data_IF_913394455342
#
_entry.id   IF_913394455342
#
_cell.length_a   1.000
_cell.length_b   1.000
_cell.length_c   1.000
_cell.angle_alpha   90.00
_cell.angle_beta   90.00
_cell.angle_gamma   90.00
#
_symmetry.space_group_name_H-M   'P 1'
#
loop_
_entity.id
_entity.type
_entity.pdbx_description
1 polymer ?
2 non-polymer ?
3 water ?
#
# COMPACT_ATOMS: atom_id res chain seq x y z
N UNK A 1 12.21 -3.76 -4.52
CA UNK A 1 11.14 -2.79 -4.64
C UNK A 1 11.61 -1.40 -4.22
N UNK A 2 11.05 -0.37 -4.85
CA UNK A 2 11.48 1.00 -4.60
C UNK A 2 10.39 1.83 -3.96
N UNK A 3 10.81 2.81 -3.15
CA UNK A 3 9.88 3.70 -2.47
C UNK A 3 10.30 5.15 -2.72
N UNK A 4 9.56 5.85 -3.57
CA UNK A 4 9.87 7.23 -3.89
C UNK A 4 8.93 8.20 -3.19
N UNK A 5 9.49 9.15 -2.46
CA UNK A 5 8.70 10.15 -1.74
C UNK A 5 8.92 11.55 -2.29
N UNK A 6 7.93 12.07 -2.99
CA UNK A 6 8.01 13.43 -3.54
C UNK A 6 7.49 14.44 -2.53
N UNK A 7 8.33 15.43 -2.19
CA UNK A 7 7.95 16.44 -1.22
C UNK A 7 7.62 17.78 -1.87
N UNK A 8 6.40 18.23 -1.66
CA UNK A 8 5.98 19.56 -2.12
C UNK A 8 5.76 20.47 -0.93
N UNK A 9 5.79 21.78 -1.16
CA UNK A 9 5.35 22.73 -0.16
C UNK A 9 3.87 22.45 0.10
N UNK A 10 3.45 22.55 1.36
CA UNK A 10 2.13 22.07 1.78
C UNK A 10 1.00 22.51 0.86
N UNK A 11 0.33 21.53 0.27
CA UNK A 11 -0.75 21.79 -0.68
C UNK A 11 -2.10 21.85 0.01
N UNK A 12 -2.77 22.98 -0.10
CA UNK A 12 -4.09 23.16 0.48
C UNK A 12 -5.17 22.53 -0.39
N UNK A 13 -5.39 21.23 -0.20
CA UNK A 13 -6.36 20.49 -1.00
C UNK A 13 -6.62 19.13 -0.33
N UNK A 14 -7.87 18.64 -0.39
CA UNK A 14 -8.22 17.35 0.24
C UNK A 14 -7.36 16.18 -0.24
N UNK A 15 -6.51 15.69 0.65
CA UNK A 15 -5.47 14.69 0.32
C UNK A 15 -5.95 13.51 -0.52
N UNK A 16 -7.17 13.05 -0.27
CA UNK A 16 -7.70 11.90 -1.00
C UNK A 16 -7.91 12.20 -2.48
N UNK A 17 -8.20 13.46 -2.79
CA UNK A 17 -8.43 13.86 -4.18
C UNK A 17 -7.14 14.14 -4.92
N UNK A 18 -6.08 14.45 -4.16
CA UNK A 18 -4.75 14.59 -4.75
C UNK A 18 -4.25 13.23 -5.25
N UNK A 19 -4.48 12.21 -4.43
CA UNK A 19 -4.06 10.85 -4.75
C UNK A 19 -4.63 10.39 -6.08
N UNK A 20 -5.89 10.74 -6.34
CA UNK A 20 -6.55 10.40 -7.59
C UNK A 20 -5.99 11.24 -8.73
N UNK A 21 -5.69 12.50 -8.44
CA UNK A 21 -5.15 13.42 -9.44
C UNK A 21 -3.70 13.08 -9.77
N UNK A 22 -2.91 12.78 -8.75
CA UNK A 22 -1.52 12.38 -8.95
C UNK A 22 -1.43 11.11 -9.77
N UNK A 23 -2.40 10.22 -9.58
CA UNK A 23 -2.44 8.97 -10.33
C UNK A 23 -2.66 9.24 -11.81
N UNK A 24 -3.49 10.24 -12.11
CA UNK A 24 -3.75 10.64 -13.48
C UNK A 24 -2.52 11.26 -14.11
N UNK A 25 -1.86 12.13 -13.36
CA UNK A 25 -0.61 12.76 -13.80
C UNK A 25 0.46 11.71 -14.08
N UNK A 26 0.49 10.69 -13.24
CA UNK A 26 1.47 9.62 -13.36
C UNK A 26 1.27 8.83 -14.65
N UNK A 27 0.00 8.62 -15.02
CA UNK A 27 -0.34 7.90 -16.24
C UNK A 27 0.01 8.71 -17.49
N UNK A 28 0.00 10.03 -17.36
CA UNK A 28 0.30 10.90 -18.49
C UNK A 28 1.78 10.92 -18.84
N UNK A 29 2.58 10.21 -18.04
CA UNK A 29 4.02 10.15 -18.25
C UNK A 29 4.39 8.85 -18.97
N UNK A 30 3.59 7.82 -18.79
CA UNK A 30 3.88 6.50 -19.35
C UNK A 30 3.35 6.35 -20.77
N UNK A 31 3.92 5.40 -21.51
CA UNK A 31 3.45 5.10 -22.85
C UNK A 31 2.03 4.55 -22.79
N UNK A 32 1.14 5.15 -23.58
CA UNK A 32 -0.28 4.78 -23.57
C UNK A 32 -0.49 3.30 -23.87
N UNK A 33 0.39 2.73 -24.69
CA UNK A 33 0.33 1.31 -25.00
C UNK A 33 0.70 0.48 -23.77
N UNK A 34 1.65 1.00 -22.98
CA UNK A 34 2.08 0.34 -21.76
C UNK A 34 1.06 0.50 -20.64
N UNK A 35 0.31 1.61 -20.70
CA UNK A 35 -0.72 1.89 -19.71
C UNK A 35 -1.86 0.87 -19.80
N UNK A 36 -2.24 0.53 -21.03
CA UNK A 36 -3.31 -0.44 -21.27
C UNK A 36 -2.93 -1.82 -20.74
N UNK A 37 -1.63 -2.08 -20.68
CA UNK A 37 -1.12 -3.34 -20.16
C UNK A 37 -1.36 -3.44 -18.65
N UNK A 38 -1.26 -2.30 -17.98
CA UNK A 38 -1.45 -2.24 -16.52
C UNK A 38 -2.91 -2.51 -16.15
N UNK A 39 -3.82 -2.25 -17.08
CA UNK A 39 -5.25 -2.41 -16.81
C UNK A 39 -5.73 -3.84 -17.01
N UNK A 40 -4.80 -4.77 -17.23
CA UNK A 40 -5.16 -6.14 -17.56
C UNK A 40 -4.70 -7.16 -16.51
N UNK A 41 -4.51 -6.70 -15.28
CA UNK A 41 -4.19 -7.60 -14.18
C UNK A 41 -4.97 -7.24 -12.93
N UNK A 42 -5.15 -8.20 -12.03
CA UNK A 42 -5.88 -7.98 -10.80
C UNK A 42 -5.06 -7.15 -9.81
N UNK A 43 -3.75 -7.09 -10.06
CA UNK A 43 -2.85 -6.33 -9.20
C UNK A 43 -1.84 -5.54 -10.02
N UNK A 44 -1.79 -4.24 -9.77
CA UNK A 44 -0.83 -3.36 -10.42
C UNK A 44 0.54 -3.43 -9.76
N UNK A 45 1.61 -3.29 -10.55
CA UNK A 45 2.97 -3.33 -10.01
C UNK A 45 3.40 -2.02 -9.35
N UNK A 46 2.43 -1.23 -8.87
CA UNK A 46 2.72 0.03 -8.22
C UNK A 46 1.62 0.43 -7.25
N UNK A 47 2.01 1.17 -6.20
CA UNK A 47 1.06 1.68 -5.23
C UNK A 47 1.43 3.10 -4.83
N UNK A 48 0.41 3.96 -4.67
CA UNK A 48 0.66 5.37 -4.36
C UNK A 48 -0.01 5.80 -3.06
N UNK A 49 0.55 6.85 -2.45
CA UNK A 49 0.01 7.42 -1.22
C UNK A 49 0.15 8.94 -1.22
N UNK A 50 -0.69 9.59 -0.41
CA UNK A 50 -0.56 11.02 -0.18
C UNK A 50 -0.65 11.31 1.32
N UNK A 51 0.44 11.80 1.89
CA UNK A 51 0.49 12.08 3.32
C UNK A 51 0.57 13.58 3.57
N UNK A 52 -0.44 14.13 4.22
CA UNK A 52 -0.45 15.55 4.58
C UNK A 52 0.37 15.78 5.85
N UNK A 53 1.21 16.80 5.82
CA UNK A 53 2.01 17.17 6.98
C UNK A 53 1.67 18.56 7.46
N UNK A 54 2.32 18.97 8.55
CA UNK A 54 2.08 20.29 9.12
C UNK A 54 2.67 21.39 8.24
N UNK A 55 3.79 21.09 7.59
CA UNK A 55 4.48 22.07 6.76
C UNK A 55 4.80 21.56 5.37
N UNK A 56 4.43 20.31 5.09
CA UNK A 56 4.69 19.71 3.79
C UNK A 56 3.61 18.76 3.31
N UNK A 57 3.64 18.42 2.03
CA UNK A 57 2.78 17.41 1.45
C UNK A 57 3.63 16.37 0.72
N UNK A 58 3.43 15.09 1.05
CA UNK A 58 4.26 14.04 0.50
C UNK A 58 3.50 13.12 -0.45
N UNK A 59 4.01 12.98 -1.66
CA UNK A 59 3.47 12.03 -2.62
C UNK A 59 4.36 10.79 -2.68
N UNK A 60 3.82 9.66 -2.27
CA UNK A 60 4.58 8.42 -2.21
C UNK A 60 4.23 7.50 -3.38
N UNK A 61 5.26 7.01 -4.07
CA UNK A 61 5.07 6.05 -5.16
C UNK A 61 5.92 4.80 -4.94
N UNK A 62 5.25 3.65 -4.86
CA UNK A 62 5.94 2.38 -4.64
C UNK A 62 6.10 1.59 -5.92
N UNK A 63 7.33 1.25 -6.28
CA UNK A 63 7.58 0.36 -7.40
C UNK A 63 7.76 -1.06 -6.86
N UNK A 64 6.89 -1.97 -7.29
CA UNK A 64 6.76 -3.27 -6.64
C UNK A 64 7.43 -4.43 -7.38
N UNK A 65 7.73 -4.23 -8.66
CA UNK A 65 8.43 -5.26 -9.43
C UNK A 65 9.63 -4.68 -10.17
N UNK A 66 10.57 -5.53 -10.50
CA UNK A 66 11.79 -5.12 -11.20
C UNK A 66 11.50 -4.64 -12.61
N UNK A 67 10.62 -5.35 -13.31
CA UNK A 67 10.25 -5.00 -14.67
C UNK A 67 9.57 -3.63 -14.73
N UNK A 68 8.69 -3.35 -13.77
CA UNK A 68 8.02 -2.05 -13.71
C UNK A 68 9.03 -0.97 -13.35
N UNK A 69 9.92 -1.29 -12.42
CA UNK A 69 10.96 -0.37 -12.00
C UNK A 69 11.90 -0.03 -13.17
N UNK A 70 12.22 -1.03 -13.98
CA UNK A 70 13.14 -0.84 -15.09
C UNK A 70 12.66 0.20 -16.10
N UNK A 71 11.34 0.27 -16.30
CA UNK A 71 10.78 1.11 -17.35
C UNK A 71 10.23 2.43 -16.83
N UNK A 72 10.20 2.60 -15.51
CA UNK A 72 9.52 3.75 -14.93
C UNK A 72 10.42 4.59 -14.00
N UNK A 73 11.34 3.93 -13.30
CA UNK A 73 12.15 4.57 -12.25
C UNK A 73 12.85 5.85 -12.72
N UNK A 74 13.48 5.82 -13.89
CA UNK A 74 14.20 6.98 -14.40
C UNK A 74 13.25 8.13 -14.68
N UNK A 75 12.09 7.81 -15.26
CA UNK A 75 11.08 8.81 -15.60
C UNK A 75 10.60 9.59 -14.38
N UNK A 76 10.43 8.90 -13.26
CA UNK A 76 9.91 9.54 -12.04
C UNK A 76 10.95 10.47 -11.40
N UNK A 77 12.23 10.20 -11.67
CA UNK A 77 13.31 11.02 -11.13
C UNK A 77 13.43 12.35 -11.86
N UNK A 78 13.07 12.35 -13.14
CA UNK A 78 13.14 13.56 -13.96
C UNK A 78 12.10 14.59 -13.52
N UNK A 79 11.07 14.13 -12.81
CA UNK A 79 9.96 14.99 -12.42
C UNK A 79 10.38 16.09 -11.45
N UNK A 80 10.20 17.34 -11.88
CA UNK A 80 10.51 18.50 -11.04
C UNK A 80 9.29 19.39 -10.86
N UNK A 81 8.40 19.38 -11.83
CA UNK A 81 7.19 20.20 -11.78
C UNK A 81 5.95 19.38 -12.15
N UNK A 82 4.90 19.51 -11.34
CA UNK A 82 3.67 18.77 -11.56
C UNK A 82 2.48 19.72 -11.69
N UNK A 83 1.67 19.51 -12.72
CA UNK A 83 0.50 20.35 -12.95
C UNK A 83 -0.79 19.54 -12.91
N UNK A 84 -1.61 19.80 -11.89
CA UNK A 84 -2.90 19.11 -11.74
C UNK A 84 -4.04 20.08 -12.01
N UNK A 85 -5.23 19.55 -12.24
CA UNK A 85 -6.40 20.38 -12.51
C UNK A 85 -6.80 21.20 -11.29
N UNK A 86 -7.26 22.44 -11.56
CA UNK A 86 -7.73 23.36 -10.53
C UNK A 86 -6.65 23.74 -9.52
N UNK A 87 -5.40 23.42 -9.83
CA UNK A 87 -4.29 23.69 -8.92
C UNK A 87 -3.14 24.39 -9.61
N UNK A 88 -2.47 25.30 -8.89
CA UNK A 88 -1.25 25.94 -9.40
C UNK A 88 -0.17 24.90 -9.66
N UNK A 89 0.71 25.17 -10.62
CA UNK A 89 1.77 24.23 -10.98
C UNK A 89 2.65 23.93 -9.77
N UNK A 90 2.72 22.65 -9.40
CA UNK A 90 3.44 22.23 -8.21
C UNK A 90 4.93 22.01 -8.50
N UNK A 91 5.78 22.40 -7.56
CA UNK A 91 7.23 22.24 -7.72
C UNK A 91 7.78 21.22 -6.72
N UNK A 92 8.53 20.26 -7.24
CA UNK A 92 9.11 19.22 -6.39
C UNK A 92 10.30 19.76 -5.61
N UNK A 93 10.13 19.88 -4.29
CA UNK A 93 11.21 20.32 -3.42
C UNK A 93 12.26 19.24 -3.22
N UNK A 94 11.80 18.04 -2.90
CA UNK A 94 12.69 16.90 -2.66
C UNK A 94 12.15 15.61 -3.26
N UNK A 95 13.04 14.61 -3.36
CA UNK A 95 12.63 13.26 -3.71
C UNK A 95 13.50 12.24 -2.98
N UNK A 96 12.87 11.47 -2.10
CA UNK A 96 13.57 10.47 -1.31
C UNK A 96 13.43 9.08 -1.92
N UNK A 97 14.46 8.26 -1.78
CA UNK A 97 14.43 6.91 -2.34
C UNK A 97 14.84 5.87 -1.30
N UNK A 98 13.94 4.92 -1.05
CA UNK A 98 14.23 3.79 -0.17
C UNK A 98 13.98 2.50 -0.93
N UNK A 99 14.61 1.41 -0.50
CA UNK A 99 14.50 0.15 -1.21
C UNK A 99 14.18 -1.01 -0.26
N UNK A 100 13.36 -1.94 -0.73
CA UNK A 100 13.03 -3.13 0.04
C UNK A 100 13.20 -4.38 -0.82
N UNK A 101 14.29 -5.10 -0.61
CA UNK A 101 14.56 -6.32 -1.36
C UNK A 101 14.44 -7.56 -0.51
N UNK A 102 14.97 -8.67 -1.04
CA UNK A 102 14.90 -9.95 -0.33
C UNK A 102 15.82 -9.96 0.88
N UNK A 103 16.90 -9.19 0.80
CA UNK A 103 17.88 -9.12 1.89
C UNK A 103 17.25 -8.57 3.18
N UNK A 104 16.43 -7.53 3.04
CA UNK A 104 15.75 -6.95 4.21
C UNK A 104 14.63 -7.85 4.71
N UNK A 105 13.88 -8.44 3.79
CA UNK A 105 12.78 -9.34 4.14
C UNK A 105 13.26 -10.59 4.87
N UNK A 106 14.33 -11.18 4.36
CA UNK A 106 14.88 -12.39 4.97
C UNK A 106 15.48 -12.05 6.33
N UNK A 107 15.99 -10.83 6.45
CA UNK A 107 16.50 -10.33 7.72
C UNK A 107 15.39 -10.26 8.75
N UNK A 108 14.21 -9.81 8.31
CA UNK A 108 13.03 -9.73 9.17
C UNK A 108 12.68 -11.10 9.74
N UNK A 109 12.86 -12.12 8.92
CA UNK A 109 12.47 -13.48 9.29
C UNK A 109 13.29 -14.05 10.45
N UNK A 110 14.60 -14.06 10.28
CA UNK A 110 15.51 -14.63 11.27
C UNK A 110 15.84 -13.68 12.40
N UNK A 111 14.99 -12.68 12.60
CA UNK A 111 15.25 -11.63 13.58
C UNK A 111 15.35 -12.16 14.99
N UNK A 112 16.19 -11.52 15.80
CA UNK A 112 16.34 -11.88 17.20
C UNK A 112 15.10 -11.47 17.97
N UNK A 113 14.38 -10.47 17.45
CA UNK A 113 13.16 -9.99 18.08
C UNK A 113 11.93 -10.51 17.35
N UNK A 114 11.28 -11.50 17.94
CA UNK A 114 10.10 -12.10 17.34
C UNK A 114 8.82 -11.56 18.00
N UNK A 115 7.95 -10.95 17.20
CA UNK A 115 6.75 -10.31 17.72
C UNK A 115 5.59 -11.27 17.89
N UNK A 116 4.81 -11.06 18.95
CA UNK A 116 3.56 -11.77 19.16
C UNK A 116 2.40 -10.83 18.86
N UNK A 117 2.55 -9.58 19.28
CA UNK A 117 1.56 -8.54 19.02
C UNK A 117 1.98 -7.67 17.84
N UNK A 118 1.01 -7.33 16.99
CA UNK A 118 1.29 -6.51 15.82
C UNK A 118 0.28 -5.36 15.72
N UNK A 119 0.80 -4.14 15.59
CA UNK A 119 -0.06 -2.97 15.44
C UNK A 119 -0.01 -2.41 14.03
N UNK A 120 -1.15 -2.43 13.35
CA UNK A 120 -1.25 -1.91 11.99
C UNK A 120 -1.88 -0.52 11.99
N UNK A 121 -1.29 0.40 11.25
CA UNK A 121 -1.85 1.75 11.12
C UNK A 121 -2.34 2.00 9.70
N UNK A 122 -3.64 2.27 9.58
CA UNK A 122 -4.24 2.56 8.28
C UNK A 122 -4.18 4.05 7.99
N UNK A 123 -3.14 4.47 7.30
CA UNK A 123 -2.90 5.89 7.04
C UNK A 123 -3.92 6.48 6.07
N UNK A 124 -4.25 5.72 5.04
CA UNK A 124 -5.24 6.13 4.05
C UNK A 124 -6.44 5.19 4.10
N UNK A 125 -7.60 5.63 3.58
CA UNK A 125 -8.81 4.80 3.57
C UNK A 125 -8.60 3.40 2.99
N UNK A 126 -8.84 2.39 3.80
CA UNK A 126 -8.64 1.00 3.40
C UNK A 126 -9.98 0.29 3.24
N UNK A 127 -10.15 -0.43 2.13
CA UNK A 127 -11.38 -1.15 1.89
C UNK A 127 -11.14 -2.55 1.35
N UNK A 128 -12.10 -3.44 1.57
CA UNK A 128 -12.04 -4.80 1.03
C UNK A 128 -13.32 -5.12 0.27
N UNK A 129 -13.19 -5.88 -0.81
CA UNK A 129 -14.34 -6.36 -1.57
C UNK A 129 -14.57 -7.84 -1.31
N UNK A 130 -15.55 -8.15 -0.47
CA UNK A 130 -15.79 -9.53 -0.07
C UNK A 130 -17.27 -9.91 -0.16
N UNK A 131 -17.52 -11.03 -0.83
CA UNK A 131 -18.86 -11.60 -0.96
C UNK A 131 -19.86 -10.61 -1.55
N UNK A 132 -19.45 -9.89 -2.58
CA UNK A 132 -20.33 -8.96 -3.26
C UNK A 132 -20.12 -7.51 -2.85
N UNK A 133 -20.70 -7.13 -1.71
CA UNK A 133 -20.62 -5.75 -1.24
C UNK A 133 -19.28 -5.46 -0.56
N UNK A 134 -19.06 -4.19 -0.22
CA UNK A 134 -17.81 -3.76 0.40
C UNK A 134 -17.76 -4.08 1.88
N UNK A 135 -16.66 -3.70 2.52
CA UNK A 135 -16.43 -4.01 3.93
C UNK A 135 -15.95 -2.77 4.69
N UNK A 136 -16.56 -2.51 5.84
CA UNK A 136 -16.19 -1.37 6.68
C UNK A 136 -15.47 -1.79 7.96
N UNK A 137 -15.63 -3.06 8.32
CA UNK A 137 -14.96 -3.62 9.50
C UNK A 137 -13.87 -4.60 9.08
N UNK A 138 -12.60 -4.24 9.33
CA UNK A 138 -11.47 -5.11 8.96
C UNK A 138 -11.45 -6.43 9.70
N UNK A 139 -11.01 -7.49 9.03
CA UNK A 139 -10.84 -8.79 9.66
C UNK A 139 -9.47 -9.36 9.30
N UNK A 140 -8.95 -10.24 10.14
CA UNK A 140 -7.62 -10.81 9.93
C UNK A 140 -7.56 -11.67 8.67
N UNK A 141 -8.66 -12.35 8.35
CA UNK A 141 -8.72 -13.16 7.15
C UNK A 141 -8.65 -12.30 5.89
N UNK A 142 -9.32 -11.15 5.92
CA UNK A 142 -9.30 -10.24 4.78
C UNK A 142 -7.94 -9.56 4.64
N UNK A 143 -7.32 -9.22 5.75
CA UNK A 143 -6.01 -8.57 5.75
C UNK A 143 -4.94 -9.50 5.18
N UNK A 144 -4.87 -10.72 5.72
CA UNK A 144 -3.89 -11.70 5.28
C UNK A 144 -4.11 -12.13 3.83
N UNK A 145 -5.37 -12.26 3.43
CA UNK A 145 -5.69 -12.68 2.07
C UNK A 145 -5.22 -11.67 1.04
N UNK A 146 -5.47 -10.40 1.30
CA UNK A 146 -5.07 -9.33 0.40
C UNK A 146 -3.55 -9.28 0.22
N UNK A 147 -2.83 -9.45 1.33
CA UNK A 147 -1.38 -9.42 1.30
C UNK A 147 -0.80 -10.68 0.65
N UNK A 148 -1.39 -11.83 0.94
CA UNK A 148 -0.95 -13.08 0.34
C UNK A 148 -1.20 -13.08 -1.16
N UNK A 149 -2.32 -12.51 -1.58
CA UNK A 149 -2.63 -12.39 -3.01
C UNK A 149 -1.67 -11.42 -3.69
N UNK A 150 -1.50 -10.24 -3.10
CA UNK A 150 -0.61 -9.23 -3.63
C UNK A 150 0.83 -9.73 -3.72
N UNK A 151 1.27 -10.47 -2.70
CA UNK A 151 2.62 -11.00 -2.69
C UNK A 151 2.80 -12.11 -3.72
N UNK A 152 1.82 -13.02 -3.78
CA UNK A 152 1.87 -14.12 -4.71
C UNK A 152 1.88 -13.72 -6.17
N UNK A 153 1.13 -12.67 -6.50
CA UNK A 153 0.99 -12.22 -7.88
C UNK A 153 2.18 -11.38 -8.36
N UNK A 154 2.82 -10.70 -7.43
CA UNK A 154 3.85 -9.71 -7.80
C UNK A 154 5.27 -10.27 -7.84
N UNK A 155 5.65 -11.09 -6.87
CA UNK A 155 7.02 -11.57 -6.81
C UNK A 155 7.15 -13.04 -7.19
N UNK A 156 6.06 -13.79 -7.08
CA UNK A 156 6.08 -15.22 -7.38
C UNK A 156 5.40 -15.54 -8.70
N UNK A 157 4.66 -14.56 -9.22
CA UNK A 157 3.87 -14.73 -10.45
C UNK A 157 2.95 -15.94 -10.39
N UNK A 158 2.29 -16.11 -9.24
CA UNK A 158 1.33 -17.19 -9.06
C UNK A 158 -0.07 -16.62 -8.86
N UNK A 159 -1.04 -17.09 -9.66
CA UNK A 159 -2.41 -16.58 -9.66
C UNK A 159 -3.15 -16.73 -8.34
N UNK A 160 -2.97 -17.86 -7.66
CA UNK A 160 -3.71 -18.14 -6.43
C UNK A 160 -2.79 -18.41 -5.25
N UNK A 161 -3.35 -18.32 -4.04
CA UNK A 161 -2.59 -18.51 -2.81
C UNK A 161 -2.92 -19.83 -2.13
N UNK A 162 -2.11 -20.21 -1.15
CA UNK A 162 -2.36 -21.43 -0.38
C UNK A 162 -3.45 -21.19 0.65
N UNK A 163 -4.61 -21.76 0.39
CA UNK A 163 -5.78 -21.58 1.26
C UNK A 163 -5.57 -22.18 2.66
N UNK A 164 -4.79 -23.25 2.73
CA UNK A 164 -4.49 -23.89 4.01
C UNK A 164 -3.70 -22.94 4.89
N UNK A 165 -2.78 -22.20 4.28
CA UNK A 165 -1.96 -21.22 5.01
C UNK A 165 -2.83 -20.06 5.48
N UNK A 166 -3.75 -19.63 4.62
CA UNK A 166 -4.68 -18.56 4.96
C UNK A 166 -5.57 -18.97 6.12
N UNK A 167 -6.04 -20.22 6.10
CA UNK A 167 -6.80 -20.77 7.20
C UNK A 167 -5.94 -20.81 8.46
N UNK A 168 -4.71 -21.29 8.30
CA UNK A 168 -3.78 -21.42 9.40
C UNK A 168 -3.46 -20.07 10.05
N UNK A 169 -3.24 -19.06 9.21
CA UNK A 169 -2.93 -17.71 9.68
C UNK A 169 -4.11 -17.07 10.40
N UNK A 170 -5.32 -17.37 9.93
CA UNK A 170 -6.53 -16.79 10.51
C UNK A 170 -6.90 -17.45 11.84
N UNK A 171 -6.69 -18.76 11.92
CA UNK A 171 -7.03 -19.52 13.12
C UNK A 171 -6.20 -19.09 14.33
N UNK A 172 -5.01 -18.56 14.07
CA UNK A 172 -4.07 -18.26 15.15
C UNK A 172 -3.94 -16.76 15.41
N UNK A 173 -4.63 -15.95 14.63
CA UNK A 173 -4.60 -14.50 14.81
C UNK A 173 -5.91 -13.98 15.40
N UNK A 174 -5.81 -12.99 16.26
CA UNK A 174 -6.99 -12.45 16.94
C UNK A 174 -6.84 -10.96 17.28
N UNK A 175 -7.77 -10.16 16.79
CA UNK A 175 -7.79 -8.72 17.10
C UNK A 175 -8.06 -8.51 18.59
N UNK A 176 -7.22 -7.71 19.23
CA UNK A 176 -7.35 -7.45 20.66
C UNK A 176 -7.73 -6.00 20.94
N UNK A 177 -7.16 -5.09 20.15
CA UNK A 177 -7.44 -3.67 20.30
C UNK A 177 -7.58 -2.98 18.96
N UNK A 178 -8.36 -1.90 18.92
CA UNK A 178 -8.49 -1.10 17.71
C UNK A 178 -9.03 0.29 18.00
N UNK A 179 -8.72 1.24 17.11
CA UNK A 179 -9.34 2.56 17.12
C UNK A 179 -9.64 2.94 15.67
N UNK A 180 -10.87 2.65 15.23
CA UNK A 180 -11.21 2.78 13.82
C UNK A 180 -12.38 3.72 13.58
N UNK A 181 -12.48 4.20 12.34
CA UNK A 181 -13.59 5.06 11.92
C UNK A 181 -13.84 4.91 10.43
N UNK A 182 -15.04 5.24 9.98
CA UNK A 182 -15.37 5.21 8.56
C UNK A 182 -14.68 6.34 7.81
N UNK A 183 -14.34 6.08 6.55
CA UNK A 183 -13.70 7.07 5.71
C UNK A 183 -13.91 6.71 4.24
N UNK A 184 -14.85 7.41 3.60
CA UNK A 184 -15.21 7.12 2.22
C UNK A 184 -14.21 7.71 1.23
N UNK A 185 -13.82 6.91 0.24
CA UNK A 185 -12.86 7.34 -0.76
C UNK A 185 -13.56 7.58 -2.10
N UNK A 186 -13.37 8.77 -2.65
CA UNK A 186 -14.04 9.16 -3.88
C UNK A 186 -13.19 8.86 -5.11
N UNK A 187 -13.70 7.99 -5.97
CA UNK A 187 -13.02 7.65 -7.22
C UNK A 187 -13.84 8.12 -8.42
N UNK A 189 -17.95 10.09 -10.04
CA UNK A 189 -17.23 9.87 -8.79
C UNK A 189 -18.03 9.00 -7.84
N UNK A 190 -17.79 7.69 -7.88
CA UNK A 190 -18.48 6.75 -7.01
C UNK A 190 -17.82 6.67 -5.63
N UNK A 191 -18.58 7.00 -4.59
CA UNK A 191 -18.07 6.94 -3.23
C UNK A 191 -17.83 5.51 -2.78
N UNK A 192 -16.57 5.22 -2.44
CA UNK A 192 -16.20 3.88 -1.98
C UNK A 192 -16.05 3.85 -0.47
N UNK A 193 -16.83 2.98 0.20
CA UNK A 193 -16.77 2.85 1.66
C UNK A 193 -15.47 2.19 2.13
N UNK A 194 -14.84 2.80 3.12
CA UNK A 194 -13.57 2.30 3.65
C UNK A 194 -13.41 2.69 5.11
N UNK A 195 -12.38 2.16 5.75
CA UNK A 195 -12.11 2.47 7.15
C UNK A 195 -10.73 3.11 7.34
N UNK A 196 -10.46 3.57 8.56
CA UNK A 196 -9.24 4.32 8.85
C UNK A 196 -8.89 4.22 10.33
N UNK A 197 -7.59 4.25 10.64
CA UNK A 197 -7.16 4.22 12.02
C UNK A 197 -6.08 3.20 12.34
N UNK A 198 -6.28 2.48 13.45
CA UNK A 198 -5.27 1.56 13.95
C UNK A 198 -5.90 0.36 14.64
N UNK A 199 -5.30 -0.82 14.46
CA UNK A 199 -5.72 -2.01 15.21
C UNK A 199 -4.50 -2.77 15.75
N UNK A 200 -4.76 -3.70 16.66
CA UNK A 200 -3.72 -4.54 17.22
C UNK A 200 -4.22 -5.98 17.33
N UNK A 201 -3.43 -6.93 16.84
CA UNK A 201 -3.80 -8.34 16.93
C UNK A 201 -2.65 -9.17 17.49
N UNK A 202 -2.99 -10.31 18.10
CA UNK A 202 -2.00 -11.20 18.66
C UNK A 202 -1.92 -12.50 17.85
N UNK A 203 -0.73 -13.09 17.81
CA UNK A 203 -0.53 -14.34 17.09
C UNK A 203 -0.10 -15.45 18.04
N UNK A 204 -0.84 -16.55 18.03
CA UNK A 204 -0.53 -17.68 18.89
C UNK A 204 0.00 -18.86 18.08
N UNK A 205 1.28 -19.16 18.25
CA UNK A 205 1.89 -20.26 17.52
C UNK A 205 3.41 -20.23 17.57
N UNK A 206 4.03 -20.90 16.61
CA UNK A 206 5.49 -20.98 16.53
C UNK A 206 6.09 -19.67 16.04
N UNK A 207 7.39 -19.50 16.29
CA UNK A 207 8.11 -18.30 15.89
C UNK A 207 8.27 -18.24 14.37
N UNK A 208 8.17 -19.39 13.72
CA UNK A 208 8.24 -19.46 12.27
C UNK A 208 6.99 -18.85 11.65
N UNK A 209 5.87 -19.02 12.35
CA UNK A 209 4.59 -18.44 11.92
C UNK A 209 4.61 -16.93 12.09
N UNK A 210 5.04 -16.48 13.26
CA UNK A 210 5.06 -15.06 13.58
C UNK A 210 6.03 -14.29 12.68
N UNK A 211 7.08 -14.98 12.23
CA UNK A 211 8.06 -14.37 11.35
C UNK A 211 7.47 -14.13 9.96
N UNK A 212 6.64 -15.08 9.52
CA UNK A 212 5.97 -14.97 8.23
C UNK A 212 4.97 -13.82 8.23
N UNK A 213 4.32 -13.62 9.37
CA UNK A 213 3.37 -12.52 9.53
C UNK A 213 4.09 -11.18 9.44
N UNK A 214 5.21 -11.07 10.16
CA UNK A 214 6.00 -9.84 10.18
C UNK A 214 6.51 -9.49 8.79
N UNK A 215 6.94 -10.52 8.05
CA UNK A 215 7.43 -10.34 6.69
C UNK A 215 6.30 -9.87 5.76
N UNK A 216 5.14 -10.49 5.91
CA UNK A 216 3.97 -10.18 5.08
C UNK A 216 3.50 -8.75 5.32
N UNK A 217 3.59 -8.30 6.57
CA UNK A 217 3.20 -6.94 6.94
C UNK A 217 4.25 -5.93 6.48
N UNK A 218 5.52 -6.27 6.63
CA UNK A 218 6.62 -5.43 6.18
C UNK A 218 6.54 -5.22 4.67
N UNK A 219 6.20 -6.29 3.96
CA UNK A 219 5.99 -6.22 2.52
C UNK A 219 4.78 -5.35 2.21
N UNK A 220 3.78 -5.40 3.08
CA UNK A 220 2.53 -4.69 2.90
C UNK A 220 2.67 -3.18 2.93
N UNK A 221 3.70 -2.68 3.61
CA UNK A 221 3.94 -1.25 3.70
C UNK A 221 4.25 -0.65 2.32
N UNK A 222 4.68 -1.49 1.40
CA UNK A 222 4.99 -1.07 0.04
C UNK A 222 3.80 -1.26 -0.90
N UNK A 223 3.25 -2.46 -0.90
CA UNK A 223 2.18 -2.81 -1.84
C UNK A 223 0.86 -2.13 -1.47
N UNK A 224 0.67 -1.85 -0.19
CA UNK A 224 -0.60 -1.35 0.30
C UNK A 224 -1.51 -2.50 0.64
N UNK A 225 -2.61 -2.21 1.33
CA UNK A 225 -3.52 -3.25 1.77
C UNK A 225 -4.93 -3.08 1.23
N UNK A 226 -5.40 -4.07 0.49
CA UNK A 226 -6.79 -4.11 0.05
C UNK A 226 -7.10 -3.53 -1.31
N UNK A 227 -8.09 -2.65 -1.34
CA UNK A 227 -8.70 -2.19 -2.59
C UNK A 227 -8.08 -0.88 -3.10
N UNK A 228 -7.88 -0.81 -4.41
CA UNK A 228 -7.45 0.41 -5.09
C UNK A 228 -6.18 1.02 -4.49
N UNK A 229 -5.15 0.21 -4.32
CA UNK A 229 -3.90 0.68 -3.73
C UNK A 229 -3.17 1.65 -4.67
N UNK A 230 -3.41 1.52 -5.97
CA UNK A 230 -2.76 2.37 -6.94
C UNK A 230 -3.35 3.78 -6.95
N UNK A 231 -4.58 3.91 -6.44
CA UNK A 231 -5.28 5.19 -6.45
C UNK A 231 -5.06 5.99 -5.17
N UNK A 232 -4.40 5.37 -4.19
CA UNK A 232 -4.08 6.06 -2.95
C UNK A 232 -4.75 5.45 -1.73
N UNK A 233 -5.49 4.37 -1.94
CA UNK A 233 -6.16 3.68 -0.85
C UNK A 233 -5.27 2.61 -0.23
N UNK A 234 -5.60 2.21 0.99
CA UNK A 234 -4.97 1.07 1.64
C UNK A 234 -3.51 1.26 2.00
N UNK A 235 -3.12 2.50 2.26
CA UNK A 235 -1.77 2.77 2.72
C UNK A 235 -1.62 2.39 4.18
N UNK A 236 -0.73 1.44 4.47
CA UNK A 236 -0.55 0.97 5.83
C UNK A 236 0.86 1.22 6.37
N UNK A 237 1.02 1.04 7.67
CA UNK A 237 2.30 1.23 8.34
C UNK A 237 2.42 0.34 9.57
N UNK A 238 3.40 -0.56 9.55
CA UNK A 238 3.67 -1.43 10.69
C UNK A 238 4.60 -0.72 11.67
N UNK A 239 4.06 -0.32 12.81
CA UNK A 239 4.84 0.43 13.79
C UNK A 239 5.85 -0.48 14.49
N UNK A 240 6.93 0.12 14.96
CA UNK A 240 8.02 -0.62 15.60
C UNK A 240 7.57 -1.27 16.90
X LIG B 1 8.14 0.77 8.85
#
# INVERSE_FOLDING_TARGET
MKKLVFTFKRIDHPAQDLAVKFHGFLMEQLDSDYVDYLHQQQTNPYATKVIQGKENTQWVVHLLTDDHEDKVFMTLLQIKEVSLNDLPKLSVEKVEIQELGADKLLEIFNSEENQTYFSIIFETPTGFKSQGSYVIFPSMRLIFQSLMQKYGRLVENQPEIEEDTLDYLSEHSTITNYRLETSYFRVHRQRIPAFRGKLTFKVQGAKTLKAYVKMLLTFGEYSGLGMKTSLGMGGIKLEERKD
CA CA
#
